data_IF_422063683041
#
_entry.id   IF_422063683041
#
_cell.length_a   1.000
_cell.length_b   1.000
_cell.length_c   1.000
_cell.angle_alpha   90.00
_cell.angle_beta   90.00
_cell.angle_gamma   90.00
#
_symmetry.space_group_name_H-M   'P 1'
#
loop_
_entity.id
_entity.type
_entity.pdbx_description
1 polymer ?
#
# COMPACT_ATOMS: atom_id res chain seq x y z
N UNK A 1 3.73 -6.37 27.87
CA UNK A 1 3.09 -5.07 28.48
C UNK A 1 2.17 -4.77 28.60
N UNK A 2 1.09 -5.56 28.95
CA UNK A 2 -0.32 -4.95 28.82
C UNK A 2 -1.03 -4.31 30.18
N UNK A 3 0.26 -5.17 31.45
CA UNK A 3 -0.14 -5.41 32.50
C UNK A 3 0.06 -3.99 33.52
N UNK A 4 1.17 -3.30 33.63
CA UNK A 4 1.21 -2.54 34.06
C UNK A 4 1.34 -0.32 33.53
N UNK A 5 0.54 -0.47 33.07
CA UNK A 5 0.05 1.06 32.42
C UNK A 5 -1.53 0.81 32.36
N UNK A 6 -2.41 1.87 32.99
CA UNK A 6 -3.69 2.09 32.98
C UNK A 6 -4.30 3.02 32.05
N UNK A 7 -4.91 2.87 31.31
CA UNK A 7 -5.32 4.17 30.44
C UNK A 7 -6.37 5.19 31.26
N UNK A 8 -6.22 6.54 31.06
CA UNK A 8 -6.76 7.75 31.62
C UNK A 8 -8.01 7.83 30.71
N UNK A 9 -8.86 7.96 31.56
CA UNK A 9 -10.58 8.43 30.50
C UNK A 9 -10.93 10.10 30.55
N UNK A 10 -9.99 10.40 29.96
CA UNK A 10 -10.19 11.44 29.58
C UNK A 10 -9.37 12.78 28.94
N UNK A 11 -8.04 12.13 28.81
CA UNK A 11 -6.91 12.40 27.24
C UNK A 11 -6.57 10.81 26.32
N UNK A 12 -7.09 11.71 25.23
CA UNK A 12 -6.49 10.90 24.06
C UNK A 12 -5.01 10.17 24.11
N UNK A 13 -4.32 9.09 24.34
CA UNK A 13 -3.23 8.36 24.71
C UNK A 13 -2.63 8.88 25.80
N UNK A 14 -3.53 8.77 26.84
CA UNK A 14 -2.51 9.33 28.14
C UNK A 14 -2.68 7.71 29.29
N UNK A 15 -1.53 7.68 29.44
CA UNK A 15 -1.04 6.28 30.14
C UNK A 15 -0.40 6.77 31.57
N UNK A 16 -1.38 5.94 32.27
CA UNK A 16 -0.80 6.02 33.78
C UNK A 16 0.40 5.00 33.94
N UNK A 17 1.33 4.99 34.36
CA UNK A 17 2.65 3.83 35.02
C UNK A 17 2.44 3.58 36.47
N UNK A 18 1.78 2.00 36.49
CA UNK A 18 1.14 1.82 37.63
C UNK A 18 2.66 1.64 39.13
N UNK A 19 3.78 1.33 38.08
CA UNK A 19 4.45 1.12 38.83
C UNK A 19 5.55 2.56 39.70
N UNK A 20 5.49 3.59 38.54
CA UNK A 20 6.32 5.04 39.39
C UNK A 20 5.04 6.15 39.72
N UNK A 21 3.44 5.99 39.51
CA UNK A 21 2.38 6.53 39.26
C UNK A 21 2.65 7.59 38.23
N UNK A 22 3.47 7.73 37.16
CA UNK A 22 3.60 8.85 36.25
C UNK A 22 2.81 8.83 35.08
N UNK A 23 2.19 9.70 34.59
CA UNK A 23 1.55 9.57 33.74
C UNK A 23 2.38 10.15 32.07
N UNK A 24 2.26 9.45 31.18
CA UNK A 24 3.30 9.47 30.37
C UNK A 24 2.69 9.00 28.77
N UNK A 25 2.49 9.65 27.78
CA UNK A 25 2.26 9.45 26.32
C UNK A 25 2.72 8.27 25.30
N UNK A 26 4.02 8.14 25.67
CA UNK A 26 4.43 7.11 24.80
C UNK A 26 5.19 5.60 26.23
N UNK A 27 3.78 4.85 26.05
CA UNK A 27 4.22 3.81 26.83
C UNK A 27 5.70 2.84 26.99
N UNK A 28 5.97 2.61 25.16
CA UNK A 28 6.87 1.81 24.96
C UNK A 28 8.31 2.36 25.55
N UNK A 29 8.71 3.22 25.61
CA UNK A 29 9.56 4.26 25.62
C UNK A 29 9.91 4.13 27.54
N UNK A 30 8.70 4.35 27.98
CA UNK A 30 8.93 4.46 29.47
C UNK A 30 8.71 3.24 30.35
N UNK A 31 8.23 1.80 29.67
CA UNK A 31 8.21 0.45 30.00
C UNK A 31 9.93 0.07 30.27
N UNK A 32 11.08 1.15 29.11
CA UNK A 32 12.84 0.43 29.04
C UNK A 32 12.96 1.64 30.32
N UNK A 33 12.09 2.41 31.30
CA UNK A 33 12.80 2.54 32.46
C UNK A 33 12.62 1.92 33.81
N UNK A 34 12.03 1.04 33.70
CA UNK A 34 11.46 0.25 34.83
C UNK A 34 12.00 -1.24 34.78
N UNK A 35 11.91 -1.59 33.15
CA UNK A 35 12.48 -3.15 32.73
C UNK A 35 14.05 -2.56 31.65
N UNK A 36 14.93 -2.15 31.82
CA UNK A 36 15.87 -1.63 31.00
C UNK A 36 16.62 -3.44 30.90
N UNK A 37 15.68 -4.18 29.62
CA UNK A 37 15.83 -5.76 29.63
C UNK A 37 17.73 -6.12 29.36
N UNK A 38 17.27 -7.31 30.57
CA UNK A 38 18.81 -7.97 30.51
C UNK A 38 19.17 -8.74 29.26
N UNK A 39 19.45 -8.28 28.58
CA UNK A 39 20.25 -9.20 27.43
C UNK A 39 21.63 -9.99 27.34
N UNK A 40 21.62 -11.22 27.32
CA UNK A 40 22.91 -11.85 28.05
C UNK A 40 23.19 -12.66 26.29
N UNK A 41 24.49 -12.15 26.44
CA UNK A 41 25.29 -13.12 25.43
C UNK A 41 25.77 -14.35 25.39
N UNK A 42 25.08 -15.06 24.91
CA UNK A 42 24.90 -16.87 25.21
C UNK A 42 26.51 -17.55 24.94
N UNK A 43 27.58 -16.88 24.11
CA UNK A 43 28.80 -16.67 24.23
C UNK A 43 29.59 -16.37 25.25
N UNK A 44 30.07 -15.17 25.36
CA UNK A 44 30.00 -14.82 26.58
C UNK A 44 29.63 -14.09 27.82
N UNK A 45 28.24 -14.50 27.67
CA UNK A 45 27.55 -13.97 29.01
C UNK A 45 27.90 -12.47 29.37
N UNK A 46 28.28 -11.54 28.35
CA UNK A 46 28.63 -10.02 28.97
C UNK A 46 26.82 -9.73 28.80
N UNK A 47 26.70 -8.90 29.74
CA UNK A 47 25.14 -8.55 29.82
C UNK A 47 25.06 -6.92 29.49
N UNK A 48 23.57 -6.51 28.89
CA UNK A 48 23.60 -5.51 28.31
C UNK A 48 22.25 -4.86 28.52
N UNK A 49 22.21 -3.78 28.75
CA UNK A 49 20.68 -3.48 29.13
C UNK A 49 19.65 -2.95 27.80
N UNK A 50 20.62 -3.04 26.31
CA UNK A 50 19.55 -2.69 25.53
C UNK A 50 19.86 -4.27 24.49
N UNK A 51 18.99 -4.14 23.46
CA UNK A 51 19.30 -5.23 22.41
C UNK A 51 19.93 -4.82 21.50
N UNK A 52 19.92 -3.54 20.96
CA UNK A 52 21.04 -3.39 19.89
C UNK A 52 22.61 -3.21 20.46
N UNK A 53 22.79 -3.14 21.44
CA UNK A 53 24.15 -3.20 22.22
C UNK A 53 24.47 -4.57 22.24
N UNK A 54 23.49 -5.77 22.54
CA UNK A 54 23.94 -6.95 22.36
C UNK A 54 24.28 -7.21 20.98
N UNK A 55 23.19 -6.87 20.14
CA UNK A 55 23.49 -7.29 18.70
C UNK A 55 25.14 -7.21 17.68
N UNK A 56 25.35 -5.44 18.20
CA UNK A 56 26.31 -5.08 17.82
C UNK A 56 28.05 -5.77 18.71
N UNK A 57 27.58 -6.14 19.53
CA UNK A 57 28.83 -7.08 20.09
C UNK A 57 28.87 -8.20 20.07
N UNK A 58 27.69 -9.03 19.45
CA UNK A 58 27.65 -10.35 18.68
C UNK A 58 28.62 -10.15 17.46
N UNK A 59 27.86 -9.08 16.66
CA UNK A 59 28.81 -8.64 15.47
C UNK A 59 30.25 -8.88 15.51
N UNK A 60 30.84 -7.87 16.90
CA UNK A 60 32.25 -7.35 16.10
C UNK A 60 32.75 -8.78 17.66
N UNK A 61 32.33 -9.13 18.34
CA UNK A 61 33.12 -9.81 19.04
C UNK A 61 33.25 -11.53 18.56
N UNK A 62 31.79 -11.49 17.78
CA UNK A 62 31.32 -13.30 17.69
C UNK A 62 31.28 -13.08 16.18
N UNK A 63 32.55 -12.78 14.95
CA UNK A 63 31.58 -12.79 13.75
C UNK A 63 30.62 -14.04 13.06
N UNK A 64 31.17 -15.53 13.75
CA UNK A 64 30.46 -16.08 13.33
C UNK A 64 29.05 -16.76 14.19
N UNK A 65 28.35 -15.96 14.85
CA UNK A 65 27.42 -16.06 15.71
C UNK A 65 26.17 -14.40 14.81
N UNK A 66 25.61 -15.42 14.32
CA UNK A 66 24.15 -14.48 13.83
C UNK A 66 23.36 -14.20 14.64
N UNK A 67 22.94 -13.18 15.54
CA UNK A 67 21.43 -13.28 16.97
C UNK A 67 20.18 -13.01 15.82
N UNK A 68 20.25 -12.59 15.09
CA UNK A 68 19.17 -12.57 13.96
C UNK A 68 18.22 -13.91 14.13
N UNK A 69 19.04 -14.92 13.75
CA UNK A 69 18.21 -16.12 13.75
C UNK A 69 17.36 -16.52 15.02
N UNK A 70 17.39 -15.99 15.92
CA UNK A 70 16.69 -16.43 17.53
C UNK A 70 15.68 -14.88 17.94
N UNK A 71 14.66 -15.47 16.86
CA UNK A 71 12.95 -15.09 17.56
C UNK A 71 13.07 -16.02 19.15
N UNK A 72 12.93 -14.88 20.12
CA UNK A 72 13.07 -15.61 21.18
C UNK A 72 11.89 -16.55 21.47
N UNK A 73 12.13 -17.66 22.40
CA UNK A 73 11.38 -18.18 23.78
C UNK A 73 10.78 -19.51 23.17
N UNK A 74 11.65 -20.50 22.66
CA UNK A 74 11.32 -22.03 23.33
C UNK A 74 12.67 -22.95 22.70
N UNK A 75 13.50 -23.41 23.08
CA UNK A 75 14.85 -24.34 23.23
C UNK A 75 15.20 -24.31 24.28
N UNK A 76 15.95 -23.82 25.23
CA UNK A 76 16.46 -23.62 26.71
C UNK A 76 15.18 -25.03 28.30
N UNK A 77 14.66 -25.28 27.13
CA UNK A 77 13.83 -26.21 27.84
C UNK A 77 13.76 -27.44 27.80
N UNK A 78 13.95 -28.27 26.16
CA UNK A 78 13.84 -29.26 26.06
C UNK A 78 15.40 -30.39 26.15
N UNK A 79 15.97 -29.52 26.61
CA UNK A 79 17.61 -30.14 26.88
C UNK A 79 17.57 -30.64 28.16
N UNK A 80 17.02 -30.22 29.07
CA UNK A 80 17.08 -30.78 30.67
C UNK A 80 15.99 -32.27 30.48
N UNK A 81 14.66 -32.05 29.63
CA UNK A 81 14.38 -33.35 29.84
C UNK A 81 14.47 -34.78 28.75
N UNK A 82 15.69 -34.78 28.18
CA UNK A 82 16.16 -35.31 27.23
C UNK A 82 16.90 -36.48 28.01
N UNK A 83 17.68 -36.11 29.10
CA UNK A 83 18.75 -36.90 29.95
C UNK A 83 18.00 -38.44 30.39
N UNK A 84 17.25 -38.27 30.79
CA UNK A 84 15.81 -39.41 31.52
C UNK A 84 15.67 -40.35 30.56
N UNK A 85 15.48 -40.72 29.48
CA UNK A 85 14.72 -41.37 28.57
C UNK A 85 15.68 -42.62 27.94
N UNK A 86 16.82 -42.30 27.61
CA UNK A 86 17.63 -43.38 27.03
C UNK A 86 17.69 -44.52 26.89
N UNK A 87 16.98 -45.21 28.09
CA UNK A 87 16.69 -46.35 28.58
C UNK A 87 15.37 -47.96 27.88
N UNK A 88 14.58 -46.71 27.49
CA UNK A 88 13.36 -47.76 27.17
C UNK A 88 13.22 -47.68 25.63
N UNK A 89 12.89 -49.32 25.31
CA UNK A 89 12.36 -49.50 23.81
C UNK A 89 10.74 -49.08 23.91
N UNK A 90 10.62 -48.61 23.01
CA UNK A 90 9.13 -48.28 22.46
C UNK A 90 8.37 -49.52 22.75
N UNK A 91 7.21 -49.20 23.57
CA UNK A 91 6.14 -50.38 23.69
C UNK A 91 5.01 -50.26 22.96
N UNK A 92 4.27 -51.43 21.84
CA UNK A 92 3.31 -51.43 21.20
C UNK A 92 2.37 -50.51 21.05
N UNK A 93 1.92 -49.75 22.19
CA UNK A 93 0.94 -48.78 22.26
C UNK A 93 1.58 -47.61 21.83
N UNK A 94 2.64 -47.07 22.44
CA UNK A 94 3.73 -45.72 21.97
C UNK A 94 3.87 -45.67 20.56
N UNK A 95 4.08 -46.43 19.85
CA UNK A 95 4.24 -46.86 18.17
C UNK A 95 3.02 -46.64 17.26
N UNK A 96 1.95 -47.29 18.10
CA UNK A 96 0.41 -46.99 17.63
C UNK A 96 -0.36 -45.35 18.08
N UNK A 97 0.14 -45.14 19.11
CA UNK A 97 0.01 -43.53 19.39
C UNK A 97 1.15 -42.69 18.44
N UNK A 98 2.14 -43.07 18.68
CA UNK A 98 3.02 -42.21 17.27
C UNK A 98 2.37 -42.32 15.96
N UNK A 99 2.07 -43.23 15.29
CA UNK A 99 1.19 -43.25 14.15
C UNK A 99 -0.04 -42.85 13.93
N UNK A 100 -0.67 -42.10 14.71
CA UNK A 100 -1.67 -41.91 15.03
C UNK A 100 -1.92 -40.25 14.92
N UNK A 101 -0.45 -39.69 15.97
CA UNK A 101 -0.77 -38.72 15.36
C UNK A 101 0.25 -37.74 14.44
N UNK A 102 1.07 -39.06 13.91
CA UNK A 102 1.52 -38.80 12.68
C UNK A 102 0.66 -38.34 11.68
N UNK A 103 -0.56 -39.20 11.40
CA UNK A 103 -1.69 -39.21 10.47
C UNK A 103 -2.50 -37.69 10.80
N UNK A 104 -2.83 -37.50 12.18
CA UNK A 104 -3.33 -35.91 12.76
C UNK A 104 -2.25 -35.21 12.11
N UNK A 105 -1.26 -35.21 11.78
CA UNK A 105 -0.19 -33.97 12.02
C UNK A 105 -0.23 -33.85 10.28
N UNK A 106 -0.71 -35.22 9.44
CA UNK A 106 -0.51 -34.61 8.08
C UNK A 106 -1.85 -33.87 7.53
N UNK A 107 -2.79 -35.12 8.51
CA UNK A 107 -4.53 -33.95 8.27
C UNK A 107 -4.16 -32.89 8.52
N UNK A 108 -3.60 -32.27 9.72
CA UNK A 108 -3.66 -30.69 10.04
C UNK A 108 -2.69 -29.95 8.50
N UNK A 109 -1.68 -30.68 8.00
CA UNK A 109 -1.03 -30.08 7.18
C UNK A 109 -1.63 -29.81 5.75
N UNK A 110 -2.13 -31.10 5.24
CA UNK A 110 -3.31 -30.54 4.39
C UNK A 110 -4.15 -29.86 4.45
N UNK A 111 -5.10 -29.61 5.50
CA UNK A 111 -5.48 -28.56 5.87
C UNK A 111 -5.20 -26.99 6.05
N UNK A 112 -4.07 -27.06 6.61
CA UNK A 112 -3.23 -25.75 6.25
C UNK A 112 -2.73 -25.45 4.52
N UNK A 113 -2.11 -26.53 3.72
CA UNK A 113 -1.68 -26.26 2.34
C UNK A 113 -3.44 -25.75 1.33
N UNK A 114 -4.32 -26.91 1.69
CA UNK A 114 -5.59 -26.35 1.60
C UNK A 114 -6.06 -24.60 1.20
N UNK A 115 -5.59 -24.33 3.01
CA UNK A 115 -5.93 -23.04 3.37
C UNK A 115 -5.36 -21.63 2.46
N UNK A 116 -3.96 -22.07 2.70
CA UNK A 116 -3.17 -21.81 2.04
C UNK A 116 -3.39 -21.34 0.63
N UNK A 117 -4.01 -22.36 -0.18
CA UNK A 117 -4.13 -22.29 -1.73
C UNK A 117 -5.34 -21.47 -2.07
N UNK A 118 -6.42 -21.54 -1.18
CA UNK A 118 -7.46 -20.70 -1.05
C UNK A 118 -6.93 -19.88 -1.01
N UNK A 119 -6.43 -18.90 -0.17
CA UNK A 119 -5.86 -17.78 -0.25
C UNK A 119 -5.07 -17.17 -0.95
N UNK A 120 -4.18 -17.52 -1.76
CA UNK A 120 -3.76 -17.73 -3.26
C UNK A 120 -4.68 -17.78 -3.93
N UNK A 121 -5.13 -18.12 -4.41
CA UNK A 121 -6.68 -18.20 -5.25
C UNK A 121 -7.38 -16.83 -5.11
N UNK A 122 -7.75 -16.44 -3.79
CA UNK A 122 -8.47 -14.87 -3.33
C UNK A 122 -7.45 -14.09 -3.64
N UNK A 123 -5.94 -13.87 -3.50
CA UNK A 123 -5.43 -13.10 -3.65
C UNK A 123 -4.83 -12.78 -5.05
N UNK A 124 -4.85 -13.74 -6.16
CA UNK A 124 -5.07 -13.91 -7.74
C UNK A 124 -6.31 -13.23 -8.36
N UNK A 125 -7.39 -13.54 -7.92
CA UNK A 125 -8.68 -12.88 -8.32
C UNK A 125 -9.09 -11.58 -7.99
N UNK A 126 -8.81 -11.20 -6.78
CA UNK A 126 -8.63 -9.77 -6.45
C UNK A 126 -7.77 -9.13 -6.96
N UNK A 127 -6.28 -9.38 -7.62
CA UNK A 127 -5.68 -8.66 -8.62
C UNK A 127 -5.74 -8.82 -9.84
N UNK A 128 -6.62 -9.55 -10.62
CA UNK A 128 -7.50 -9.81 -12.26
C UNK A 128 -8.61 -8.37 -12.11
N UNK A 129 -9.13 -8.35 -10.85
CA UNK A 129 -10.52 -7.22 -10.96
C UNK A 129 -9.63 -6.31 -10.53
N UNK A 130 -9.13 -5.81 -9.79
CA UNK A 130 -8.11 -4.53 -9.84
C UNK A 130 -7.40 -4.16 -11.62
N UNK A 131 -7.11 -5.49 -11.95
CA UNK A 131 -6.57 -5.04 -13.11
C UNK A 131 -7.82 -4.44 -14.57
N UNK A 132 -8.77 -5.37 -14.38
CA UNK A 132 -9.75 -4.76 -15.23
C UNK A 132 -10.38 -3.57 -15.09
N UNK A 133 -10.64 -3.39 -13.86
CA UNK A 133 -11.10 -2.03 -13.49
C UNK A 133 -10.58 -0.68 -14.23
N UNK A 134 -8.73 -0.77 -13.52
CA UNK A 134 -7.87 0.10 -13.95
C UNK A 134 -8.24 -0.12 -15.67
N UNK A 135 -8.23 -1.14 -16.40
CA UNK A 135 -8.65 -1.14 -17.99
C UNK A 135 -9.66 -0.35 -18.40
N UNK A 136 -10.65 -0.43 -17.64
CA UNK A 136 -11.99 -0.16 -18.04
C UNK A 136 -11.90 1.87 -17.56
N UNK A 137 -11.11 1.68 -16.67
CA UNK A 137 -11.01 3.26 -16.22
C UNK A 137 -10.11 3.64 -17.40
N UNK A 138 -8.89 3.03 -17.84
CA UNK A 138 -8.75 4.10 -18.64
C UNK A 138 -8.65 4.26 -19.96
N UNK A 139 -9.57 3.29 -20.31
CA UNK A 139 -10.45 3.28 -21.47
C UNK A 139 -11.60 4.19 -21.46
N UNK A 140 -12.47 4.45 -20.25
CA UNK A 140 -13.25 5.32 -20.28
C UNK A 140 -12.49 6.65 -20.09
N UNK A 141 -11.25 6.57 -19.63
CA UNK A 141 -10.88 7.69 -20.04
C UNK A 141 -10.01 8.66 -21.28
N UNK A 142 -9.50 7.45 -21.69
CA UNK A 142 -9.43 7.43 -23.22
C UNK A 142 -10.68 7.85 -24.11
N UNK A 143 -11.56 7.70 -24.24
CA UNK A 143 -13.02 7.34 -24.63
C UNK A 143 -13.44 9.43 -24.27
N UNK A 144 -13.15 9.76 -23.17
CA UNK A 144 -13.44 11.14 -22.45
C UNK A 144 -12.51 12.22 -23.64
N UNK A 145 -11.77 11.34 -23.44
CA UNK A 145 -10.72 12.55 -24.35
C UNK A 145 -10.75 12.71 -25.85
N UNK A 146 -11.27 11.27 -26.19
CA UNK A 146 -11.52 11.43 -27.88
C UNK A 146 -12.48 12.14 -28.29
N UNK A 147 -13.72 12.16 -27.04
CA UNK A 147 -14.85 13.04 -27.42
C UNK A 147 -14.71 14.73 -27.13
N UNK A 148 -13.93 14.92 -26.04
CA UNK A 148 -13.10 16.30 -26.14
C UNK A 148 -12.95 16.98 -27.37
N UNK A 149 -11.55 16.07 -27.62
CA UNK A 149 -11.22 15.88 -29.06
C UNK A 149 -12.10 16.38 -30.56
N UNK A 150 -12.71 15.58 -30.69
CA UNK A 150 -13.69 15.55 -31.39
C UNK A 150 -14.59 17.05 -31.17
N UNK A 151 -15.14 17.30 -29.96
CA UNK A 151 -15.70 18.06 -29.59
C UNK A 151 -15.45 19.58 -30.08
N UNK A 152 -13.82 19.79 -29.74
CA UNK A 152 -13.14 21.00 -29.78
C UNK A 152 -12.86 21.42 -31.68
N UNK A 153 -12.41 20.08 -32.30
CA UNK A 153 -12.72 20.27 -33.84
C UNK A 153 -13.82 20.53 -34.48
N UNK A 154 -15.20 20.03 -33.78
CA UNK A 154 -16.33 21.04 -34.15
C UNK A 154 -16.44 22.59 -34.27
N UNK A 155 -15.81 22.56 -32.84
CA UNK A 155 -16.02 24.06 -32.55
C UNK A 155 -15.47 25.17 -33.31
N UNK A 156 -13.69 24.63 -33.73
CA UNK A 156 -12.96 24.98 -34.88
C UNK A 156 -13.47 25.10 -36.19
N UNK A 157 -13.76 23.84 -36.60
CA UNK A 157 -15.04 24.12 -38.02
C UNK A 157 -15.46 24.84 -37.74
N UNK A 158 -16.69 25.35 -36.93
CA UNK A 158 -17.70 25.89 -36.94
C UNK A 158 -17.37 27.43 -36.82
N UNK A 159 -16.35 27.89 -35.79
CA UNK A 159 -15.62 29.32 -35.91
C UNK A 159 -15.14 30.01 -37.24
N UNK A 160 -14.45 28.82 -38.07
CA UNK A 160 -13.73 29.19 -39.25
C UNK A 160 -15.37 29.02 -40.95
N UNK A 161 -16.23 28.25 -40.61
CA UNK A 161 -17.50 28.48 -41.03
C UNK A 161 -17.49 30.21 -40.97
N UNK A 162 -18.22 30.64 -39.71
CA UNK A 162 -18.27 31.30 -39.32
C UNK A 162 -17.96 32.56 -39.63
N UNK A 163 -16.14 33.11 -39.65
CA UNK A 163 -15.46 33.73 -40.62
C UNK A 163 -15.37 33.65 -42.20
N UNK A 164 -15.60 32.28 -42.26
CA UNK A 164 -15.97 32.47 -43.91
C UNK A 164 -17.23 33.61 -44.35
N UNK A 165 -17.99 32.98 -43.66
CA UNK A 165 -19.85 33.62 -43.90
C UNK A 165 -19.42 35.35 -43.82
N UNK A 166 -18.69 35.55 -42.45
CA UNK A 166 -18.65 37.06 -42.36
C UNK A 166 -17.82 37.64 -43.50
N UNK A 167 -16.79 37.02 -43.99
CA UNK A 167 -15.74 37.80 -44.78
C UNK A 167 -16.41 37.80 -46.41
N UNK A 168 -17.75 36.78 -46.69
CA UNK A 168 -17.89 36.88 -47.89
C UNK A 168 -19.45 37.89 -47.63
N UNK A 169 -19.75 37.96 -46.34
CA UNK A 169 -20.85 39.40 -45.65
C UNK A 169 -20.33 40.46 -46.60
N UNK A 170 -19.02 40.97 -45.91
CA UNK A 170 -17.81 41.99 -45.60
C UNK A 170 -17.69 42.41 -47.41
N UNK A 171 -17.21 41.61 -48.33
CA UNK A 171 -17.28 41.47 -49.76
C UNK A 171 -18.45 41.81 -50.37
N UNK A 172 -19.76 41.34 -50.17
CA UNK A 172 -20.93 41.70 -50.76
C UNK A 172 -21.39 43.11 -50.69
N UNK A 173 -21.02 43.95 -49.29
CA UNK A 173 -21.49 44.96 -48.69
C UNK A 173 -19.90 46.13 -49.66
N UNK A 174 -19.22 46.17 -50.00
CA UNK A 174 -18.00 46.67 -50.44
C UNK A 174 -18.41 46.51 -51.87
N UNK A 175 -19.00 45.51 -52.52
CA UNK A 175 -19.56 45.41 -54.10
C UNK A 175 -20.59 46.12 -54.22
N UNK A 176 -22.02 46.03 -53.28
CA UNK A 176 -22.41 47.11 -53.35
C UNK A 176 -22.43 48.72 -53.08
N UNK A 177 -21.69 48.88 -52.25
CA UNK A 177 -21.28 50.40 -52.43
C UNK A 177 -20.29 50.78 -53.68
N UNK A 178 -19.12 50.25 -54.22
CA UNK A 178 -18.81 50.38 -55.58
C UNK A 178 -20.11 50.37 -56.23
N UNK A 179 -21.27 49.87 -56.77
CA UNK A 179 -22.49 49.88 -57.33
C UNK A 179 -22.87 50.97 -57.01
N UNK A 180 -23.39 51.43 -55.74
CA UNK A 180 -23.51 52.58 -55.53
C UNK A 180 -22.80 53.73 -55.65
N UNK A 181 -21.82 53.98 -56.18
CA UNK A 181 -20.76 54.98 -56.51
C UNK A 181 -20.81 55.47 -57.82
N UNK A 182 -21.03 54.09 -58.59
CA UNK A 182 -21.16 54.45 -60.47
C UNK A 182 -22.40 55.07 -61.02
N UNK A 183 -23.42 55.43 -59.73
CA UNK A 183 -24.58 55.83 -60.58
C UNK A 183 -24.56 57.65 -59.47
N UNK A 184 -24.42 58.39 -59.93
CA UNK A 184 -25.17 58.90 -61.07
C UNK A 184 -24.33 59.89 -62.15
N UNK A 185 -24.76 60.28 -63.35
CA UNK A 185 -23.79 60.64 -64.57
C UNK A 185 -24.85 60.41 -65.94
N UNK A 186 -26.29 60.73 -65.55
CA UNK A 186 -27.01 60.05 -67.08
C UNK A 186 -28.47 61.05 -66.95
N UNK A 187 -28.07 62.28 -66.38
CA UNK A 187 -28.88 63.07 -66.04
C UNK A 187 -28.90 64.44 -66.48
N UNK A 188 -27.59 64.99 -67.08
CA UNK A 188 -27.51 65.95 -67.61
C UNK A 188 -27.31 65.96 -69.32
N UNK A 189 -27.79 65.37 -70.19
CA UNK A 189 -27.77 65.44 -71.73
C UNK A 189 -28.87 65.61 -72.37
N UNK A 190 -30.41 66.29 -71.68
CA UNK A 190 -31.70 66.60 -72.38
C UNK A 190 -31.70 68.12 -72.86
N UNK A 191 -31.10 68.65 -72.42
CA UNK A 191 -31.11 70.34 -72.55
C UNK A 191 -30.32 70.98 -73.71
N UNK A 192 -30.13 71.17 -74.34
CA UNK A 192 -29.07 72.54 -75.24
C UNK A 192 -29.74 72.13 -76.51
N UNK A 193 -30.70 72.72 -77.03
CA UNK A 193 -30.44 73.58 -78.21
C UNK A 193 -29.96 73.51 -79.65
#
# INVERSE_FOLDING_TARGET
MRLTFERLSGGCNLHRCKLCGKVVTHIRNHYHVHFPGRFECPLCRATYTRSDNLRTHCKFKHPMYNPDTRKFDNLMSAAAATAAVAAQSPTATQIAAASQAAMAAAAAAAAFNAAQQQQQQQQQTQQQREREHQQQQAQTQQQLQQHAHNLTQQLQQHAHNLSQQQQQQILSVQQQQQQYQVLPHQQHNATSE
#
